data_IF_099548192493
#
_entry.id   IF_099548192493
#
_cell.length_a   1.000
_cell.length_b   1.000
_cell.length_c   1.000
_cell.angle_alpha   90.00
_cell.angle_beta   90.00
_cell.angle_gamma   90.00
#
_symmetry.space_group_name_H-M   'P 1'
#
loop_
_entity.id
_entity.type
_entity.pdbx_description
1 polymer ?
#
# COMPACT_ATOMS: atom_id res chain seq x y z
N UNK A 1 -11.02 21.48 17.12
CA UNK A 1 -9.89 21.05 15.61
C UNK A 1 -8.83 22.33 15.92
N UNK A 2 -7.02 21.15 15.80
CA UNK A 2 -6.32 21.41 16.08
C UNK A 2 -5.60 22.71 15.56
N UNK A 3 -4.98 23.90 15.72
CA UNK A 3 -4.49 24.59 14.38
C UNK A 3 -2.77 24.53 14.59
N UNK A 4 -2.44 24.15 13.79
CA UNK A 4 -0.94 24.10 13.91
C UNK A 4 -0.43 25.13 13.80
N UNK A 5 1.01 25.09 14.51
CA UNK A 5 1.43 26.67 14.41
C UNK A 5 2.42 26.46 13.22
N UNK A 6 3.17 27.90 12.93
CA UNK A 6 3.81 27.90 11.73
C UNK A 6 5.19 27.18 11.64
N UNK A 7 5.51 26.68 12.47
CA UNK A 7 6.98 25.67 12.64
C UNK A 7 6.36 23.95 12.30
N UNK A 8 5.18 23.92 12.76
CA UNK A 8 4.94 22.43 12.51
C UNK A 8 3.94 22.61 11.68
N UNK A 9 3.96 23.08 11.00
CA UNK A 9 3.08 23.23 9.61
C UNK A 9 4.25 23.16 8.28
N UNK A 10 5.43 23.83 8.89
CA UNK A 10 6.95 23.82 8.13
C UNK A 10 7.34 22.20 8.28
N UNK A 11 7.51 21.75 9.10
CA UNK A 11 8.07 20.76 9.84
C UNK A 11 6.91 19.20 9.19
N UNK A 12 5.87 19.70 9.23
CA UNK A 12 4.84 18.41 8.53
C UNK A 12 5.10 18.56 6.52
N UNK A 13 5.51 19.50 6.36
CA UNK A 13 5.27 19.95 4.73
C UNK A 13 6.65 19.18 4.46
N UNK A 14 7.43 19.31 5.08
CA UNK A 14 9.28 19.11 4.89
C UNK A 14 9.29 17.18 5.40
N UNK A 15 8.24 16.44 6.28
CA UNK A 15 8.13 15.25 6.20
C UNK A 15 7.58 14.79 4.83
N UNK A 16 6.75 15.37 4.42
CA UNK A 16 5.76 15.00 3.61
C UNK A 16 6.31 14.49 2.14
N UNK A 17 7.22 15.83 1.85
CA UNK A 17 8.20 16.10 1.05
C UNK A 17 9.50 14.51 0.90
N UNK A 18 9.81 14.47 2.27
CA UNK A 18 10.45 13.25 1.99
C UNK A 18 10.08 11.86 1.74
N UNK A 19 8.54 11.87 2.58
CA UNK A 19 7.96 10.65 2.67
C UNK A 19 7.29 10.17 0.77
N UNK A 20 6.71 11.57 0.22
CA UNK A 20 6.54 11.35 -1.25
C UNK A 20 7.89 10.93 -2.02
N UNK A 21 8.90 11.65 -1.99
CA UNK A 21 10.22 11.28 -2.86
C UNK A 21 10.58 9.69 -2.73
N UNK A 22 10.69 9.17 -1.18
CA UNK A 22 10.89 8.26 -0.86
C UNK A 22 9.49 6.74 -1.73
N UNK A 23 8.83 7.55 -1.32
CA UNK A 23 7.33 6.14 -1.57
C UNK A 23 7.01 6.67 -3.58
N UNK A 24 7.31 7.62 -3.80
CA UNK A 24 7.23 7.33 -5.26
C UNK A 24 8.19 6.65 -5.88
N UNK A 25 9.23 6.34 -5.50
CA UNK A 25 10.63 5.29 -5.86
C UNK A 25 9.84 3.91 -5.58
N UNK A 26 9.26 3.98 -4.30
CA UNK A 26 8.83 2.12 -4.38
C UNK A 26 7.26 2.27 -4.38
N UNK A 27 6.97 2.83 -4.49
CA UNK A 27 5.61 2.19 -5.20
C UNK A 27 5.88 2.16 -7.08
N UNK A 28 6.27 2.71 -7.54
CA UNK A 28 6.81 2.60 -8.88
C UNK A 28 7.35 1.32 -9.42
N UNK A 29 8.57 0.87 -8.08
CA UNK A 29 8.86 -0.37 -7.99
C UNK A 29 7.73 -1.52 -7.95
N UNK A 30 7.27 -1.19 -7.33
CA UNK A 30 5.93 -2.42 -6.24
C UNK A 30 4.42 -1.93 -7.34
N UNK A 31 4.43 -1.79 -8.13
CA UNK A 31 2.80 -1.19 -8.31
C UNK A 31 2.37 -2.55 -9.08
N UNK A 32 2.64 -3.69 -9.31
CA UNK A 32 1.99 -5.09 -9.71
C UNK A 32 2.51 -5.93 -8.90
N UNK A 33 2.54 -5.47 -7.58
CA UNK A 33 3.27 -6.27 -5.77
C UNK A 33 1.97 -6.04 -5.18
N UNK A 34 1.88 -7.11 -3.93
CA UNK A 34 1.48 -6.72 -3.11
C UNK A 34 1.84 -7.00 -1.87
N UNK A 35 3.08 -6.08 -1.63
CA UNK A 35 3.87 -5.81 -0.25
C UNK A 35 3.73 -6.36 1.01
N UNK A 36 4.48 -7.50 1.12
CA UNK A 36 4.32 -7.80 2.89
C UNK A 36 5.78 -7.29 3.48
N UNK A 37 6.92 -8.34 3.55
CA UNK A 37 8.18 -8.06 3.86
C UNK A 37 9.62 -7.71 2.75
N UNK A 38 10.20 -7.56 3.40
CA UNK A 38 11.78 -7.35 2.50
C UNK A 38 12.16 -8.60 2.59
N UNK A 39 13.57 -8.91 1.07
CA UNK A 39 13.70 -10.07 1.57
C UNK A 39 15.61 -9.46 1.43
N UNK A 40 16.48 -10.17 1.85
CA UNK A 40 17.61 -9.80 1.92
C UNK A 40 18.49 -8.72 1.30
N UNK A 41 17.55 -8.26 0.02
CA UNK A 41 18.48 -7.18 -0.96
C UNK A 41 17.40 -6.12 -0.81
N UNK A 42 16.46 -5.77 0.24
CA UNK A 42 15.74 -5.04 0.61
C UNK A 42 14.51 -4.91 -0.32
N UNK A 43 14.21 -5.63 -1.06
CA UNK A 43 13.49 -5.75 -2.11
C UNK A 43 12.35 -6.27 -1.61
N UNK A 44 10.56 -5.87 -2.11
CA UNK A 44 9.58 -6.19 -1.43
C UNK A 44 9.33 -7.86 -1.79
N UNK A 45 8.61 -8.75 -1.00
CA UNK A 45 8.03 -9.50 -1.23
C UNK A 45 7.20 -9.44 -2.61
N UNK A 46 6.61 -10.50 -2.70
CA UNK A 46 4.91 -10.21 -3.54
C UNK A 46 4.00 -11.43 -3.32
N UNK A 47 2.57 -11.19 -2.34
CA UNK A 47 1.62 -11.70 -1.66
C UNK A 47 1.34 -12.15 -2.57
N UNK A 48 0.80 -11.53 -3.55
CA UNK A 48 0.22 -11.93 -5.24
C UNK A 48 0.59 -13.09 -5.92
N UNK A 49 2.16 -13.71 -5.48
CA UNK A 49 2.59 -14.69 -6.19
C UNK A 49 2.89 -15.76 -4.98
N UNK A 50 2.77 -15.49 -3.68
CA UNK A 50 3.11 -16.31 -2.39
C UNK A 50 2.13 -17.35 -2.31
N UNK A 51 2.81 -18.09 -1.37
CA UNK A 51 2.15 -19.38 -0.48
C UNK A 51 1.54 -19.18 0.47
N UNK A 52 0.53 -19.83 0.90
CA UNK A 52 -0.10 -19.82 1.97
C UNK A 52 1.08 -19.64 3.35
N UNK A 53 0.90 -19.28 4.23
CA UNK A 53 -0.51 -18.46 5.00
C UNK A 53 0.16 -17.24 4.04
N UNK A 54 1.02 -16.71 3.60
CA UNK A 54 2.06 -15.73 3.05
C UNK A 54 1.14 -15.51 1.09
N UNK A 55 0.23 -15.47 1.05
CA UNK A 55 -0.60 -15.29 -0.07
C UNK A 55 -1.73 -13.98 0.17
N UNK A 56 -2.27 -14.15 -1.37
CA UNK A 56 -3.24 -13.25 -1.63
C UNK A 56 -4.39 -12.86 -0.09
N UNK A 57 -4.58 -14.07 0.34
CA UNK A 57 -5.44 -13.91 1.80
C UNK A 57 -4.75 -13.66 2.89
N UNK A 58 -3.55 -13.13 2.62
CA UNK A 58 -2.37 -12.82 3.97
C UNK A 58 -3.47 -11.57 4.65
N UNK A 59 -3.54 -11.34 6.25
CA UNK A 59 -4.53 -10.38 6.74
C UNK A 59 -3.83 -8.86 6.99
N UNK A 60 -2.60 -8.80 5.96
CA UNK A 60 -1.97 -7.41 6.24
C UNK A 60 -1.93 -6.78 4.50
N UNK A 61 -2.44 -7.49 3.65
CA UNK A 61 -2.39 -7.10 2.18
C UNK A 61 -3.24 -5.96 2.28
N UNK A 62 -4.06 -6.03 2.85
CA UNK A 62 -5.14 -4.75 2.57
C UNK A 62 -4.73 -3.20 3.28
N UNK A 63 -3.29 -3.09 3.75
CA UNK A 63 -2.44 -1.75 4.32
C UNK A 63 -1.96 -1.63 3.06
N UNK A 64 -1.35 -2.19 1.81
CA UNK A 64 -0.53 -1.77 0.92
C UNK A 64 -1.62 -0.78 0.19
N UNK A 65 -3.09 -1.39 -0.40
CA UNK A 65 -3.64 -0.33 -0.54
C UNK A 65 -3.97 1.25 -0.51
N UNK A 66 -4.59 0.95 1.02
CA UNK A 66 -4.80 1.78 1.74
C UNK A 66 -3.72 3.06 1.96
N UNK A 67 -2.32 2.25 1.96
CA UNK A 67 -1.28 3.27 2.46
C UNK A 67 -1.37 4.64 1.08
N UNK A 68 -1.88 3.61 -0.16
CA UNK A 68 -1.43 3.91 -1.34
C UNK A 68 -2.02 5.06 -1.31
N UNK A 69 -4.09 4.90 -1.18
CA UNK A 69 -5.16 5.82 -1.39
C UNK A 69 -4.71 6.93 -0.37
N UNK A 70 -3.93 6.77 0.63
CA UNK A 70 -3.87 7.77 1.79
C UNK A 70 -2.73 8.76 1.24
N UNK A 71 -1.62 8.16 0.16
CA UNK A 71 -0.63 8.87 -0.48
C UNK A 71 -1.19 9.89 -1.63
N UNK A 72 -2.22 9.39 -2.44
CA UNK A 72 -2.98 9.64 -3.26
C UNK A 72 -3.86 11.51 -2.94
N UNK A 73 -4.48 11.02 -1.52
CA UNK A 73 -4.97 11.82 -1.06
C UNK A 73 -4.51 12.99 -0.74
N UNK A 74 -3.21 12.84 0.01
CA UNK A 74 -2.32 13.79 -0.01
C UNK A 74 -1.32 14.36 -0.47
N UNK A 75 -1.00 13.84 -1.87
CA UNK A 75 -0.46 14.75 -2.91
C UNK A 75 -0.88 15.00 -4.28
N UNK A 76 -1.84 13.87 -4.52
CA UNK A 76 -2.69 14.25 -5.69
C UNK A 76 -1.84 13.28 -7.01
N UNK A 77 -0.84 12.68 -6.56
CA UNK A 77 0.00 11.71 -7.74
C UNK A 77 -0.80 10.39 -8.18
N UNK A 78 -1.35 10.58 -9.71
CA UNK A 78 -1.78 9.16 -9.83
C UNK A 78 -1.51 8.00 -9.93
N UNK A 79 0.42 7.89 -9.87
CA UNK A 79 0.93 7.34 -9.50
C UNK A 79 0.48 5.87 -8.39
N UNK A 80 0.26 6.73 -7.20
CA UNK A 80 -0.45 6.24 -5.82
C UNK A 80 -2.01 5.50 -6.36
N UNK A 81 -2.75 5.91 -7.07
CA UNK A 81 -3.93 6.05 -7.12
C UNK A 81 -3.64 4.53 -8.02
N UNK A 82 -3.01 4.54 -9.34
CA UNK A 82 -2.80 3.49 -9.99
C UNK A 82 -1.88 1.96 -9.19
N UNK A 83 -0.97 2.10 -8.23
CA UNK A 83 -0.73 1.02 -7.13
C UNK A 83 -1.58 0.43 -6.49
N UNK A 84 -2.79 1.91 -6.06
CA UNK A 84 -4.03 0.83 -5.13
C UNK A 84 -4.78 0.57 -5.77
N UNK A 85 -5.54 0.87 -6.79
CA UNK A 85 -5.79 0.27 -7.61
C UNK A 85 -5.28 -1.16 -8.71
N UNK A 86 -4.04 -1.43 -8.55
CA UNK A 86 -3.64 -2.65 -9.09
C UNK A 86 -3.78 -3.58 -7.83
N UNK A 87 -3.47 -3.04 -6.89
CA UNK A 87 -3.79 -3.67 -5.42
C UNK A 87 -4.73 -4.24 -5.45
N UNK A 88 -5.99 -3.81 -5.28
CA UNK A 88 -7.47 -3.68 -5.11
C UNK A 88 -7.80 -5.07 -5.80
N UNK A 89 -7.28 -4.72 -7.51
CA UNK A 89 -7.62 -5.89 -8.56
C UNK A 89 -7.18 -7.03 -8.11
N UNK A 90 -5.69 -7.30 -7.39
CA UNK A 90 -4.93 -8.05 -7.43
C UNK A 90 -5.93 -8.82 -5.73
N UNK A 91 -6.37 -7.77 -4.97
CA UNK A 91 -6.95 -8.66 -3.63
C UNK A 91 -8.60 -9.33 -4.31
N UNK A 92 -9.00 -8.84 -4.89
CA UNK A 92 -10.62 -9.45 -5.81
C UNK A 92 -10.26 -10.65 -5.97
N UNK A 93 -9.44 -11.51 -6.43
CA UNK A 93 -8.84 -12.66 -6.47
C UNK A 93 -8.79 -13.78 -5.36
N UNK A 94 -8.03 -12.79 -3.73
CA UNK A 94 -8.50 -13.75 -2.56
C UNK A 94 -10.14 -13.77 -2.62
N UNK A 95 -10.68 -12.35 -2.88
CA UNK A 95 -12.13 -12.54 -2.47
C UNK A 95 -13.09 -13.46 -3.14
N UNK A 96 -12.97 -13.73 -4.35
CA UNK A 96 -13.35 -14.59 -5.19
C UNK A 96 -13.01 -16.21 -4.68
N UNK A 97 -11.63 -16.35 -4.34
CA UNK A 97 -11.39 -18.01 -4.07
C UNK A 97 -11.51 -18.04 -2.18
N UNK A 98 -12.47 -17.47 -1.29
CA UNK A 98 -11.60 -16.97 0.12
C UNK A 98 -13.46 -16.71 0.13
N UNK A 99 -14.24 -16.21 -0.25
CA UNK A 99 -15.84 -15.57 0.02
C UNK A 99 -16.31 -16.32 0.44
N UNK A 100 -16.47 -17.78 -0.13
CA UNK A 100 -17.32 -18.88 1.22
C UNK A 100 -17.09 -19.32 2.30
N UNK A 101 -15.57 -19.07 2.60
CA UNK A 101 -15.39 -19.50 3.60
C UNK A 101 -15.56 -18.07 4.59
N UNK A 102 -15.93 -17.26 4.46
CA UNK A 102 -15.99 -15.71 4.63
C UNK A 102 -17.60 -15.82 5.48
N UNK A 103 -18.66 -16.93 4.76
CA UNK A 103 -19.80 -16.61 4.48
C UNK A 103 -20.20 -17.91 5.76
N UNK A 104 -19.59 -18.57 5.66
CA UNK A 104 -19.59 -19.91 6.98
C UNK A 104 -18.70 -19.96 8.07
N UNK A 105 -18.05 -18.58 8.55
CA UNK A 105 -17.99 -18.30 9.87
C UNK A 105 -18.65 -17.96 10.40
#
# INVERSE_FOLDING_TARGET
MYNLSNEDKKWVDGVWDKIDAKMKTVAKKNINKIPYTTDENGDFDDCATGKWPYDLSWWTNGFWPGYMWLLYVGTGDGLYKEAAENAENLLDGAFAEYDLSLIHI
#
